data_IF_769569531000
#
_entry.id   IF_769569531000
#
_cell.length_a   1.000
_cell.length_b   1.000
_cell.length_c   1.000
_cell.angle_alpha   90.00
_cell.angle_beta   90.00
_cell.angle_gamma   90.00
#
_symmetry.space_group_name_H-M   'P 1'
#
loop_
_entity.id
_entity.type
_entity.pdbx_description
1 polymer ?
#
# COMPACT_ATOMS: atom_id res chain seq x y z
N UNK A 1 8.82 4.68 3.48
CA UNK A 1 7.38 5.32 2.78
C UNK A 1 6.15 4.96 2.76
N UNK A 2 5.67 3.56 2.90
CA UNK A 2 4.02 3.26 3.04
C UNK A 2 3.73 4.44 4.31
N UNK A 3 4.10 4.07 5.31
CA UNK A 3 3.61 5.30 6.66
C UNK A 3 3.39 6.70 6.05
N UNK A 4 4.43 7.54 5.51
CA UNK A 4 3.83 8.97 4.65
C UNK A 4 2.84 8.78 3.72
N UNK A 5 2.61 7.68 3.03
CA UNK A 5 1.75 7.70 1.99
C UNK A 5 0.63 7.62 3.04
N UNK A 6 0.34 6.64 3.75
CA UNK A 6 -0.92 6.84 4.73
C UNK A 6 -1.05 7.87 5.24
N UNK A 7 -0.42 8.82 5.92
CA UNK A 7 -0.56 10.24 6.52
C UNK A 7 -1.21 10.79 5.70
N UNK A 8 -0.55 10.86 4.12
CA UNK A 8 -1.19 11.74 2.76
C UNK A 8 -2.90 11.55 2.88
N UNK A 9 -3.38 9.77 2.99
CA UNK A 9 -4.28 9.55 2.30
C UNK A 9 -5.49 10.27 3.87
N UNK A 10 -4.92 9.77 4.93
CA UNK A 10 -5.30 10.45 6.27
C UNK A 10 -5.49 11.78 6.29
N UNK A 11 -4.67 12.60 5.94
CA UNK A 11 -4.82 14.31 6.00
C UNK A 11 -5.70 14.79 4.59
N UNK A 12 -5.07 14.27 3.86
CA UNK A 12 -6.35 14.68 2.66
C UNK A 12 -7.91 14.29 2.51
N UNK A 13 -7.61 12.90 2.91
CA UNK A 13 -8.85 12.61 2.75
C UNK A 13 -9.64 13.30 4.12
N UNK A 14 -9.70 13.62 4.93
CA UNK A 14 -10.16 14.35 6.15
C UNK A 14 -10.30 15.96 5.63
N UNK A 15 -9.52 16.85 4.88
CA UNK A 15 -9.40 18.21 4.83
C UNK A 15 -9.96 18.65 3.40
N UNK A 16 -10.91 18.20 2.58
CA UNK A 16 -11.84 17.98 1.96
C UNK A 16 -10.87 18.29 0.12
N UNK A 17 -9.43 17.28 0.16
CA UNK A 17 -9.19 17.43 -1.20
C UNK A 17 -8.78 16.38 -2.01
N UNK A 18 -10.35 15.19 -2.13
CA UNK A 18 -10.18 14.42 -2.48
C UNK A 18 -9.79 13.99 -3.80
N UNK A 19 -10.23 15.40 -4.66
CA UNK A 19 -9.30 15.23 -6.49
C UNK A 19 -8.07 14.75 -6.29
N UNK A 20 -6.61 15.54 -5.33
CA UNK A 20 -5.46 15.48 -4.89
C UNK A 20 -5.39 13.75 -4.71
N UNK A 21 -6.04 12.89 -4.11
CA UNK A 21 -5.64 11.71 -3.69
C UNK A 21 -5.89 11.15 -4.78
N UNK A 22 -7.07 11.02 -5.77
CA UNK A 22 -7.13 10.95 -6.85
C UNK A 22 -5.77 10.48 -8.06
N UNK A 23 -5.66 11.92 -8.23
CA UNK A 23 -4.13 11.80 -8.75
C UNK A 23 -3.09 11.64 -8.42
N UNK A 24 -3.06 11.43 -7.12
CA UNK A 24 -1.72 11.07 -6.29
C UNK A 24 -1.99 8.93 -6.90
N UNK A 25 -2.81 8.50 -5.96
CA UNK A 25 -3.64 7.08 -6.58
C UNK A 25 -3.22 6.96 -8.25
N UNK A 26 -3.64 7.69 -9.13
CA UNK A 26 -2.96 7.39 -10.75
C UNK A 26 -1.65 7.42 -10.78
N UNK A 27 -0.90 8.46 -9.99
CA UNK A 27 0.18 8.58 -9.90
C UNK A 27 0.90 7.32 -9.79
N UNK A 28 1.12 6.86 -8.56
CA UNK A 28 0.90 5.68 -8.02
C UNK A 28 0.84 4.00 -9.01
N UNK A 29 -0.54 4.00 -9.76
CA UNK A 29 -1.09 3.40 -10.52
C UNK A 29 0.14 3.39 -11.79
N UNK A 30 0.10 3.98 -11.82
CA UNK A 30 0.91 4.39 -13.89
C UNK A 30 2.47 3.66 -13.08
N UNK A 31 2.90 3.83 -12.30
CA UNK A 31 4.36 4.04 -11.85
C UNK A 31 5.66 4.42 -12.68
N UNK A 32 4.95 5.64 -13.35
CA UNK A 32 5.59 6.48 -13.84
C UNK A 32 6.25 7.85 -13.74
N UNK A 33 7.66 7.87 -13.65
CA UNK A 33 7.68 9.30 -13.13
C UNK A 33 7.48 10.35 -13.51
N UNK A 34 6.82 10.68 -15.51
CA UNK A 34 6.22 11.46 -16.26
C UNK A 34 4.67 11.55 -15.00
N UNK A 35 4.38 10.95 -14.43
CA UNK A 35 3.05 11.15 -13.49
C UNK A 35 3.13 11.81 -12.65
N UNK A 36 4.19 13.12 -12.60
CA UNK A 36 4.61 14.50 -11.04
C UNK A 36 3.60 15.01 -11.86
N UNK A 37 3.79 15.59 -12.52
CA UNK A 37 3.30 16.79 -13.30
C UNK A 37 2.01 17.33 -12.78
N UNK A 38 1.01 16.91 -12.60
CA UNK A 38 -0.12 17.47 -11.93
C UNK A 38 -0.33 17.25 -10.21
N UNK A 39 0.66 16.48 -9.61
CA UNK A 39 0.64 16.56 -8.08
C UNK A 39 0.85 17.47 -7.42
N UNK A 40 0.70 18.05 -6.17
CA UNK A 40 1.29 18.90 -5.51
C UNK A 40 2.62 18.63 -5.18
N UNK A 41 3.41 20.01 -4.48
CA UNK A 41 5.32 19.56 -4.35
C UNK A 41 5.08 19.00 -3.27
N UNK A 42 4.60 18.31 -1.90
CA UNK A 42 4.63 17.82 -1.21
C UNK A 42 4.36 16.08 -1.72
N UNK A 43 3.37 15.72 -2.32
CA UNK A 43 3.36 14.63 -2.86
C UNK A 43 4.06 13.81 -4.02
N UNK A 44 4.55 14.91 -4.96
CA UNK A 44 5.78 14.60 -5.51
C UNK A 44 6.99 14.45 -4.99
N UNK A 45 7.76 14.84 -3.94
CA UNK A 45 8.60 14.22 -3.37
C UNK A 45 8.36 13.45 -2.47
N UNK A 46 6.89 12.82 -2.25
CA UNK A 46 6.88 11.64 -1.80
C UNK A 46 6.92 10.50 -2.77
N UNK A 47 6.26 10.49 -4.13
CA UNK A 47 6.05 9.88 -5.31
C UNK A 47 7.30 9.93 -5.86
N UNK A 48 8.45 10.63 -5.63
CA UNK A 48 9.60 10.60 -6.22
C UNK A 48 10.58 9.69 -5.44
N UNK A 49 10.71 10.03 -3.83
CA UNK A 49 11.05 9.38 -3.11
C UNK A 49 10.63 7.20 -2.87
N UNK A 50 9.72 7.26 -3.33
CA UNK A 50 9.22 6.15 -3.44
C UNK A 50 9.43 5.48 -4.87
N UNK A 51 9.55 5.60 -6.07
CA UNK A 51 10.51 5.36 -6.97
C UNK A 51 11.73 4.81 -6.74
N UNK A 52 12.52 5.54 -6.29
CA UNK A 52 13.61 5.94 -5.53
C UNK A 52 14.32 4.89 -4.93
N UNK A 53 13.38 4.48 -3.95
CA UNK A 53 13.30 3.44 -2.98
C UNK A 53 12.97 1.94 -4.01
N UNK A 54 12.01 2.20 -4.59
CA UNK A 54 11.74 0.63 -5.10
C UNK A 54 13.27 0.54 -6.21
N UNK A 55 13.58 1.55 -6.97
CA UNK A 55 14.84 1.20 -7.99
C UNK A 55 15.97 0.75 -7.27
N UNK A 56 16.36 1.19 -6.06
CA UNK A 56 17.55 0.77 -5.04
C UNK A 56 17.17 -0.25 -4.84
N UNK A 57 16.09 -1.24 -5.05
CA UNK A 57 15.78 -2.64 -4.99
C UNK A 57 15.56 -3.07 -5.81
N UNK A 58 15.45 -2.65 -6.76
CA UNK A 58 15.70 -3.56 -8.35
C UNK A 58 16.96 -3.35 -8.79
N UNK A 59 18.13 -2.15 -8.30
CA UNK A 59 19.14 -2.94 -8.88
C UNK A 59 19.98 -3.79 -8.03
N UNK A 60 19.70 -4.27 -6.77
CA UNK A 60 20.37 -4.98 -5.78
C UNK A 60 19.56 -6.18 -6.58
N UNK A 61 18.57 -6.32 -6.81
CA UNK A 61 18.16 -7.66 -7.44
C UNK A 61 18.41 -8.20 -8.84
N UNK A 62 18.63 -7.07 -9.27
CA UNK A 62 19.35 -7.28 -10.83
C UNK A 62 20.67 -8.24 -10.24
N UNK A 63 21.25 -8.04 -9.65
CA UNK A 63 22.50 -8.51 -9.30
C UNK A 63 22.57 -9.97 -9.15
N UNK A 64 21.35 -10.37 -8.85
CA UNK A 64 21.01 -11.76 -8.50
C UNK A 64 19.87 -12.27 -9.58
N UNK A 65 19.69 -11.63 -10.49
CA UNK A 65 18.46 -12.30 -11.51
C UNK A 65 17.53 -12.18 -10.82
N UNK A 66 16.91 -11.75 -9.95
CA UNK A 66 15.47 -11.67 -8.89
C UNK A 66 14.41 -10.39 -8.97
N UNK A 67 14.72 -9.75 -10.52
CA UNK A 67 14.44 -8.92 -11.01
C UNK A 67 12.65 -8.47 -10.30
N UNK A 68 12.40 -9.86 -11.18
CA UNK A 68 10.71 -10.14 -10.72
C UNK A 68 9.88 -10.22 -9.45
N UNK A 69 11.02 -9.94 -8.53
CA UNK A 69 10.32 -10.40 -7.09
C UNK A 69 9.62 -8.74 -6.76
N UNK A 70 10.52 -7.77 -7.43
CA UNK A 70 10.48 -5.86 -7.59
C UNK A 70 9.13 -6.31 -7.88
N UNK A 71 8.90 -6.69 -9.15
CA UNK A 71 7.22 -6.09 -9.94
C UNK A 71 6.19 -6.98 -8.69
N UNK A 72 6.41 -8.00 -8.05
CA UNK A 72 5.22 -8.39 -7.24
C UNK A 72 4.88 -7.29 -6.15
N UNK A 73 6.21 -6.83 -5.51
CA UNK A 73 6.28 -5.74 -4.68
C UNK A 73 5.58 -4.31 -4.84
N UNK A 74 5.95 -4.09 -6.16
CA UNK A 74 4.81 -2.75 -6.59
C UNK A 74 3.54 -2.68 -6.80
N UNK A 75 3.32 -4.46 -7.59
CA UNK A 75 1.90 -4.54 -7.29
C UNK A 75 1.54 -4.28 -6.13
N UNK A 76 2.02 -5.32 -4.89
CA UNK A 76 1.62 -5.38 -3.78
C UNK A 76 1.64 -3.64 -2.69
N UNK A 77 2.15 -2.87 -3.29
CA UNK A 77 2.40 -1.46 -3.41
C UNK A 77 1.41 -0.53 -3.36
N UNK A 78 0.89 -0.98 -5.30
CA UNK A 78 -0.52 -0.33 -5.57
C UNK A 78 -1.54 -0.50 -5.00
N UNK A 79 -2.33 -2.35 -4.72
CA UNK A 79 -3.06 -2.34 -4.14
C UNK A 79 -3.28 -1.68 -2.68
N UNK A 80 -2.39 -1.58 -2.23
CA UNK A 80 -2.35 -0.47 -0.81
C UNK A 80 -3.07 0.76 -0.64
N UNK A 81 -2.35 1.24 -2.00
CA UNK A 81 -3.00 2.61 -2.39
C UNK A 81 -4.33 2.80 -3.13
N UNK A 82 -4.56 1.81 -3.46
CA UNK A 82 -5.96 1.49 -4.29
C UNK A 82 -7.25 1.67 -2.73
N UNK A 83 -6.33 0.69 -1.95
CA UNK A 83 -7.25 0.32 -0.12
C UNK A 83 -7.41 1.81 0.23
N UNK A 84 -6.63 1.72 0.59
CA UNK A 84 -6.32 3.49 1.02
C UNK A 84 -7.00 4.65 0.34
N UNK A 85 -7.35 4.66 -0.87
CA UNK A 85 -8.16 5.43 -1.35
C UNK A 85 -9.41 5.39 -1.69
N UNK A 86 -10.11 4.33 -1.42
CA UNK A 86 -11.08 3.57 -1.29
C UNK A 86 -11.59 3.98 0.35
N UNK A 87 -10.67 3.74 1.49
CA UNK A 87 -10.85 4.40 3.12
C UNK A 87 -11.39 5.58 2.94
N UNK A 88 -10.46 6.55 2.51
CA UNK A 88 -10.40 8.28 2.19
C UNK A 88 -11.80 8.54 0.99
N UNK A 89 -12.09 7.65 0.75
CA UNK A 89 -13.54 7.92 -0.23
C UNK A 89 -14.87 7.97 0.71
N UNK A 90 -14.69 6.49 1.84
CA UNK A 90 -16.11 6.10 2.22
C UNK A 90 -15.85 7.31 3.77
N UNK A 91 -14.65 7.87 4.36
CA UNK A 91 -14.82 9.19 5.01
C UNK A 91 -14.98 10.15 3.99
N UNK A 92 -14.82 10.59 2.83
CA UNK A 92 -15.17 12.05 2.13
C UNK A 92 -16.72 11.69 1.83
N UNK A 93 -17.18 10.63 1.49
CA UNK A 93 -18.69 10.27 1.31
C UNK A 93 -19.42 10.36 2.77
N UNK A 94 -18.70 10.19 3.80
CA UNK A 94 -19.93 9.85 5.27
C UNK A 94 -20.63 8.71 4.90
N UNK A 95 -20.09 7.50 4.19
CA UNK A 95 -20.61 6.65 4.04
C UNK A 95 -20.26 5.59 5.34
N UNK A 96 -20.59 4.62 5.69
CA UNK A 96 -20.42 3.45 7.01
C UNK A 96 -20.80 2.26 5.99
N UNK A 97 -19.58 1.71 5.80
CA UNK A 97 -19.57 0.10 5.06
C UNK A 97 -20.47 -1.12 6.49
N UNK A 98 -20.84 -2.13 5.57
CA UNK A 98 -21.08 -3.17 6.46
C UNK A 98 -19.94 -3.67 6.98
N UNK A 99 -19.98 -4.27 8.03
CA UNK A 99 -18.76 -5.25 8.69
C UNK A 99 -17.89 -6.06 7.73
N UNK A 100 -19.10 -6.57 6.42
CA UNK A 100 -18.11 -7.67 5.43
C UNK A 100 -17.22 -6.55 4.47
N UNK A 101 -17.78 -5.54 4.23
CA UNK A 101 -17.37 -4.65 3.22
C UNK A 101 -15.96 -3.66 3.30
N UNK A 102 -16.07 -3.30 4.93
CA UNK A 102 -15.14 -2.93 5.94
C UNK A 102 -14.09 -3.73 5.90
N UNK A 103 -14.39 -5.28 6.22
CA UNK A 103 -13.10 -6.21 6.35
C UNK A 103 -12.23 -6.05 4.99
N UNK A 104 -13.34 -6.61 3.72
CA UNK A 104 -12.54 -6.54 2.98
C UNK A 104 -11.37 -5.66 2.33
N UNK A 105 -11.70 -4.42 2.82
CA UNK A 105 -10.73 -2.58 2.43
C UNK A 105 -10.00 -2.90 3.82
N UNK A 106 -10.34 -3.05 5.16
CA UNK A 106 -9.35 -2.81 6.24
C UNK A 106 -8.06 -4.15 6.12
N UNK A 107 -8.44 -4.87 5.64
CA UNK A 107 -7.26 -6.40 5.46
C UNK A 107 -6.46 -6.05 4.28
N UNK A 108 -6.55 -4.77 3.51
CA UNK A 108 -5.64 -4.37 2.55
C UNK A 108 -4.67 -3.27 3.10
N UNK A 109 -5.19 -2.28 3.77
CA UNK A 109 -5.09 -0.98 4.46
C UNK A 109 -4.05 -1.35 5.98
N UNK A 110 -4.05 -2.61 6.27
CA UNK A 110 -3.79 -2.84 7.85
C UNK A 110 -1.99 -3.15 7.30
N UNK A 111 -1.99 -2.97 5.49
CA UNK A 111 -0.07 -3.31 5.03
C UNK A 111 0.23 -4.60 5.16
N UNK A 112 -0.43 -5.78 5.61
CA UNK A 112 0.60 -7.04 5.99
C UNK A 112 0.64 -7.66 4.68
N UNK A 113 0.33 -7.56 3.79
CA UNK A 113 -0.25 -8.48 2.73
C UNK A 113 1.19 -7.67 1.51
N UNK A 114 1.24 -6.29 1.76
CA UNK A 114 2.47 -5.76 1.38
C UNK A 114 3.93 -5.70 1.79
N UNK A 115 4.04 -5.70 3.09
CA UNK A 115 4.90 -5.97 4.05
C UNK A 115 5.19 -7.30 3.68
N UNK A 116 4.35 -8.43 3.71
CA UNK A 116 5.36 -9.81 3.63
C UNK A 116 5.41 -9.51 2.66
N UNK A 117 5.19 -9.45 1.53
CA UNK A 117 5.63 -9.49 0.28
C UNK A 117 7.10 -8.53 -0.09
N UNK A 118 7.13 -7.31 0.45
CA UNK A 118 8.45 -6.74 0.37
C UNK A 118 9.14 -7.74 1.36
N UNK A 119 9.02 -8.42 2.79
CA UNK A 119 10.38 -8.65 3.36
C UNK A 119 10.87 -9.92 2.70
N UNK A 120 9.94 -10.46 1.21
CA UNK A 120 10.35 -11.83 0.80
C UNK A 120 11.19 -11.61 -0.32
N UNK A 121 11.36 -10.57 -0.75
CA UNK A 121 12.48 -9.78 -1.93
C UNK A 121 13.91 -10.02 -1.22
N UNK A 122 14.24 -9.65 -0.32
CA UNK A 122 15.64 -9.68 0.31
C UNK A 122 15.96 -11.44 1.14
N UNK A 123 15.13 -12.23 0.93
CA UNK A 123 15.41 -13.24 1.51
C UNK A 123 16.48 -14.31 0.87
N UNK A 124 16.60 -14.30 -0.08
CA UNK A 124 17.94 -14.97 -1.14
C UNK A 124 17.22 -16.27 -1.43
N UNK A 125 17.63 -17.37 -1.65
CA UNK A 125 17.62 -18.22 -2.75
C UNK A 125 16.17 -19.12 -2.19
N UNK A 126 15.99 -19.47 -1.07
CA UNK A 126 14.81 -19.62 -0.03
C UNK A 126 13.41 -19.23 -0.87
N UNK A 127 13.69 -17.73 -1.03
CA UNK A 127 12.16 -17.49 -1.74
C UNK A 127 11.82 -17.86 -3.10
N UNK A 128 10.95 -18.42 -3.77
CA UNK A 128 11.19 -18.57 -5.30
C UNK A 128 9.73 -18.46 -5.58
N UNK A 129 9.35 -18.42 -6.83
CA UNK A 129 8.28 -17.41 -7.66
C UNK A 129 6.98 -18.13 -7.08
N UNK A 130 6.94 -19.72 -6.63
CA UNK A 130 5.86 -19.99 -5.88
C UNK A 130 5.45 -19.53 -4.42
N UNK A 131 6.73 -18.59 -3.39
CA UNK A 131 6.31 -18.09 -2.57
C UNK A 131 5.64 -16.83 -2.85
N UNK A 132 5.49 -15.83 -3.83
CA UNK A 132 5.22 -15.07 -4.39
C UNK A 132 3.27 -15.08 -4.58
N UNK A 133 3.61 -16.55 -5.29
CA UNK A 133 1.95 -16.87 -6.22
C UNK A 133 1.10 -17.35 -4.60
N UNK A 134 2.26 -17.93 -3.68
CA UNK A 134 1.34 -18.31 -2.39
C UNK A 134 1.26 -17.40 -1.57
N UNK A 135 1.68 -15.78 -1.57
CA UNK A 135 1.10 -14.52 -1.02
C UNK A 135 0.23 -13.94 -1.47
N UNK A 136 0.11 -14.10 -2.65
CA UNK A 136 -0.74 -13.46 -3.60
C UNK A 136 -2.50 -14.21 -3.42
N UNK A 137 -2.18 -15.59 -2.85
CA UNK A 137 -3.05 -16.57 -3.07
C UNK A 137 -4.29 -15.97 -1.63
N UNK A 138 -3.83 -15.38 -0.53
CA UNK A 138 -4.67 -14.91 1.06
C UNK A 138 -3.86 -16.09 1.56
N UNK A 139 -3.06 -16.36 1.91
CA UNK A 139 -2.69 -17.56 2.73
C UNK A 139 -3.32 -16.99 4.11
N UNK A 140 -4.30 -18.41 4.71
CA UNK A 140 -4.29 -18.12 6.20
C UNK A 140 -3.97 -17.27 7.19
N UNK A 141 -2.43 -17.61 7.04
CA UNK A 141 -1.96 -17.07 8.04
C UNK A 141 -1.39 -15.49 7.85
N UNK A 142 -1.28 -15.13 6.53
CA UNK A 142 -1.41 -13.47 6.90
C UNK A 142 -2.43 -13.08 6.44
N UNK A 143 -3.55 -13.11 6.35
CA UNK A 143 -5.12 -12.97 6.17
C UNK A 143 -5.31 -12.81 8.30
N UNK A 144 -4.84 -13.88 8.96
CA UNK A 144 -4.96 -14.02 10.14
C UNK A 144 -3.98 -12.46 10.96
N UNK A 145 -2.92 -12.91 10.70
CA UNK A 145 -2.13 -11.62 10.67
C UNK A 145 -2.54 -10.19 10.52
N UNK A 146 -3.24 -10.35 9.18
CA UNK A 146 -3.99 -8.61 8.75
C UNK A 146 -5.66 -8.33 9.88
N UNK A 147 -6.16 -9.36 10.36
CA UNK A 147 -6.96 -9.49 10.81
C UNK A 147 -6.42 -8.64 12.64
N UNK A 148 -5.82 -9.66 13.08
CA UNK A 148 -5.25 -9.14 14.73
C UNK A 148 -4.68 -7.89 14.31
N UNK A 149 -3.88 -6.94 13.57
CA UNK A 149 -3.07 -5.85 13.26
C UNK A 149 -4.13 -5.01 13.10
N UNK A 150 -5.36 -5.31 12.19
CA UNK A 150 -6.19 -4.01 11.73
C UNK A 150 -7.50 -3.79 13.15
N UNK A 151 -7.73 -5.30 13.96
CA UNK A 151 -8.81 -4.98 14.78
C UNK A 151 -8.14 -4.20 16.21
N UNK A 152 -6.50 -4.52 16.27
CA UNK A 152 -5.87 -3.85 17.31
C UNK A 152 -5.64 -2.31 17.30
N UNK A 153 -5.45 -2.12 15.99
CA UNK A 153 -5.15 -0.17 15.59
C UNK A 153 -6.66 0.00 16.00
N UNK A 154 -7.48 -0.43 15.58
CA UNK A 154 -8.88 -0.02 15.26
C UNK A 154 -9.27 0.89 16.72
N UNK A 155 -9.24 -0.99 17.55
CA UNK A 155 -9.59 -1.06 19.12
C UNK A 155 -8.71 0.47 19.75
N UNK A 156 -7.27 0.25 19.68
CA UNK A 156 -6.41 1.28 20.25
C UNK A 156 -6.55 2.78 19.69
N UNK A 157 -6.67 3.13 18.42
CA UNK A 157 -7.22 3.96 17.69
C UNK A 157 -8.01 5.10 18.11
N UNK A 158 -9.40 4.14 18.49
CA UNK A 158 -10.61 4.66 19.46
C UNK A 158 -10.42 5.56 20.29
N UNK A 159 -10.56 6.83 20.80
CA UNK A 159 -11.04 7.48 21.44
C UNK A 159 -12.33 7.05 21.57
N UNK A 160 -12.57 7.08 23.23
CA UNK A 160 -13.48 7.15 24.50
C UNK A 160 -13.79 8.55 24.51
N UNK A 161 -14.84 9.22 23.75
CA UNK A 161 -14.95 10.65 24.47
C UNK A 161 -15.90 10.76 25.81
#
# INVERSE_FOLDING_TARGET
MTSIIDDIYDTYGTYGTFEKLELFTEAIERWDVNSIDHLPEYMKHCYVALLDVYKEIEEEMEKEGNQYRVQNAIEAMKNLVRAYFHEAKWFHEGSIPTMEEYMRIALVTSGYYMLTTMSFIGMGEIVTKEAFDWVISDPKIITASAVICRLTDDISSYKVL
#
